data_IF_767765099178
#
_entry.id   IF_767765099178
#
_cell.length_a   1.000
_cell.length_b   1.000
_cell.length_c   1.000
_cell.angle_alpha   90.00
_cell.angle_beta   90.00
_cell.angle_gamma   90.00
#
_symmetry.space_group_name_H-M   'P 1'
#
loop_
_entity.id
_entity.type
_entity.pdbx_description
1 polymer ?
#
# COMPACT_ATOMS: atom_id res chain seq x y z
N UNK A 1 24.34 -24.97 -16.02
CA UNK A 1 25.27 -23.21 -15.99
C UNK A 1 23.84 -22.48 -15.55
N UNK A 2 24.31 -22.24 -14.33
CA UNK A 2 23.01 -21.07 -13.65
C UNK A 2 23.25 -20.16 -14.48
N UNK A 3 22.21 -19.30 -14.46
CA UNK A 3 21.69 -17.96 -15.55
C UNK A 3 20.27 -17.22 -14.88
N UNK A 4 20.24 -16.25 -14.47
CA UNK A 4 19.14 -15.29 -14.22
C UNK A 4 18.37 -15.05 -15.26
N UNK A 5 17.00 -14.67 -15.51
CA UNK A 5 15.88 -14.44 -16.31
C UNK A 5 15.51 -12.95 -16.12
N UNK A 6 15.44 -12.72 -14.81
CA UNK A 6 14.71 -11.86 -15.02
C UNK A 6 14.88 -10.23 -14.24
N UNK A 7 16.35 -10.55 -13.44
CA UNK A 7 17.45 -9.28 -12.28
C UNK A 7 18.82 -9.35 -13.12
N UNK A 8 18.96 -8.47 -13.63
CA UNK A 8 20.80 -8.12 -14.10
C UNK A 8 21.61 -8.09 -13.33
N UNK A 9 22.83 -8.74 -13.52
CA UNK A 9 23.72 -8.86 -12.38
C UNK A 9 24.11 -7.25 -12.11
N UNK A 10 24.37 -6.50 -12.41
CA UNK A 10 24.53 -5.21 -12.54
C UNK A 10 23.68 -4.46 -10.91
N UNK A 11 22.15 -4.78 -11.55
CA UNK A 11 21.11 -4.58 -9.90
C UNK A 11 22.06 -5.21 -8.99
N UNK A 12 21.95 -6.57 -9.07
CA UNK A 12 22.21 -7.09 -8.19
C UNK A 12 23.62 -6.96 -7.27
N UNK A 13 24.90 -6.14 -7.96
CA UNK A 13 25.98 -5.45 -7.57
C UNK A 13 25.79 -3.97 -7.20
N UNK A 14 24.88 -3.61 -7.43
CA UNK A 14 24.53 -2.22 -7.03
C UNK A 14 23.65 -2.11 -5.24
N UNK A 15 22.55 -3.24 -5.64
CA UNK A 15 22.28 -3.82 -4.45
C UNK A 15 23.07 -4.27 -2.96
N UNK A 16 24.13 -4.86 -3.68
CA UNK A 16 25.23 -5.47 -2.73
C UNK A 16 26.38 -4.76 -2.38
N UNK A 17 26.41 -3.24 -2.54
CA UNK A 17 27.27 -2.37 -2.20
C UNK A 17 26.15 -1.72 -1.11
N UNK A 18 24.47 -1.72 -1.00
CA UNK A 18 23.71 -0.61 -0.29
C UNK A 18 23.37 -1.88 1.22
N UNK A 19 23.36 -3.31 0.56
CA UNK A 19 22.80 -4.15 1.48
C UNK A 19 23.88 -3.85 3.23
N UNK A 20 23.40 -4.61 4.50
CA UNK A 20 24.09 -4.21 5.97
C UNK A 20 24.33 -6.03 5.98
N UNK A 21 23.21 -6.66 6.59
CA UNK A 21 23.12 -7.84 6.65
C UNK A 21 23.71 -9.24 6.04
N UNK A 22 24.14 -9.72 6.89
CA UNK A 22 25.43 -10.88 6.36
C UNK A 22 24.74 -12.11 5.69
N UNK A 23 23.13 -12.28 5.98
CA UNK A 23 22.14 -12.78 5.14
C UNK A 23 21.97 -12.32 3.58
N UNK A 24 21.37 -10.81 3.49
CA UNK A 24 21.47 -10.66 2.21
C UNK A 24 22.95 -10.47 1.61
N UNK A 25 23.87 -10.20 2.09
CA UNK A 25 24.97 -10.22 1.34
C UNK A 25 25.45 -11.54 0.48
N UNK A 26 25.21 -12.16 1.43
CA UNK A 26 25.30 -13.79 1.01
C UNK A 26 24.45 -14.17 0.13
N UNK A 27 23.46 -13.98 0.10
CA UNK A 27 22.28 -14.21 -1.26
C UNK A 27 22.62 -13.84 -2.21
N UNK A 28 22.85 -11.92 -2.41
CA UNK A 28 22.97 -11.07 -3.62
C UNK A 28 24.61 -12.05 -3.73
N UNK A 29 25.50 -12.45 -3.19
CA UNK A 29 26.75 -12.72 -3.94
C UNK A 29 26.27 -14.12 -4.25
N UNK A 30 25.57 -15.13 -4.08
CA UNK A 30 25.09 -16.38 -4.16
C UNK A 30 24.72 -16.21 -5.46
N UNK A 31 23.66 -15.51 -5.54
CA UNK A 31 22.83 -15.03 -7.09
C UNK A 31 23.78 -14.35 -8.21
N UNK A 32 24.51 -13.79 -8.08
CA UNK A 32 25.42 -12.69 -8.77
C UNK A 32 26.53 -14.20 -9.05
N UNK A 33 27.11 -14.98 -8.35
CA UNK A 33 27.58 -16.38 -8.51
C UNK A 33 26.95 -16.98 -9.72
N UNK A 34 25.53 -17.41 -9.42
CA UNK A 34 24.78 -18.34 -9.99
C UNK A 34 24.94 -17.86 -11.60
N UNK A 35 24.55 -16.25 -11.57
CA UNK A 35 24.63 -15.58 -12.75
C UNK A 35 25.57 -15.94 -13.76
N UNK A 36 27.25 -15.88 -13.03
CA UNK A 36 27.98 -16.24 -13.97
C UNK A 36 28.45 -17.66 -14.21
N UNK A 37 27.41 -18.55 -13.98
CA UNK A 37 27.53 -20.27 -14.75
C UNK A 37 27.60 -21.08 -13.39
N UNK A 38 28.22 -20.78 -12.03
CA UNK A 38 28.18 -21.51 -11.00
C UNK A 38 26.96 -22.64 -10.92
N UNK A 39 27.36 -23.51 -10.67
CA UNK A 39 26.32 -24.43 -10.15
C UNK A 39 25.68 -24.65 -8.56
N UNK A 40 24.52 -24.96 -8.54
CA UNK A 40 23.73 -24.76 -7.14
C UNK A 40 24.86 -25.75 -5.77
N UNK A 41 25.22 -26.94 -6.61
CA UNK A 41 25.88 -27.66 -5.51
C UNK A 41 27.47 -27.04 -5.29
N UNK A 42 27.94 -25.95 -6.10
CA UNK A 42 29.16 -25.88 -5.99
C UNK A 42 29.13 -24.57 -4.79
N UNK A 43 28.00 -23.94 -4.89
CA UNK A 43 27.48 -22.69 -4.64
C UNK A 43 27.38 -23.20 -2.79
N UNK A 44 26.23 -24.22 -3.14
CA UNK A 44 26.18 -25.07 -1.61
C UNK A 44 26.75 -25.18 -0.45
N UNK A 45 28.16 -25.64 -1.63
CA UNK A 45 29.44 -26.48 -0.98
C UNK A 45 29.95 -24.73 0.03
N UNK A 46 30.33 -23.41 -1.17
CA UNK A 46 31.17 -22.93 -0.42
C UNK A 46 30.20 -21.99 0.30
N UNK A 47 28.98 -21.77 0.67
CA UNK A 47 28.42 -20.91 1.13
C UNK A 47 28.01 -21.97 2.62
N UNK A 48 28.50 -23.43 2.57
CA UNK A 48 27.91 -24.00 3.69
C UNK A 48 26.48 -24.17 3.91
N UNK A 49 25.48 -24.58 2.48
CA UNK A 49 24.09 -24.64 2.68
C UNK A 49 23.81 -25.60 1.61
N UNK A 50 22.31 -25.75 1.84
CA UNK A 50 21.50 -26.76 0.64
C UNK A 50 21.33 -26.20 -0.27
N UNK A 51 21.60 -27.62 -1.43
CA UNK A 51 21.66 -27.07 -2.69
C UNK A 51 20.04 -26.46 -2.41
N UNK A 52 19.17 -26.65 -1.98
CA UNK A 52 17.26 -26.15 -1.99
C UNK A 52 17.89 -25.12 -1.29
N UNK A 53 18.11 -24.50 -0.58
CA UNK A 53 18.49 -23.12 0.12
C UNK A 53 18.85 -21.99 -1.10
N UNK A 54 19.93 -22.61 -1.87
CA UNK A 54 20.20 -21.97 -3.28
C UNK A 54 19.51 -21.94 -4.05
N UNK A 55 19.03 -22.81 -4.70
CA UNK A 55 17.53 -22.73 -5.58
C UNK A 55 16.63 -21.82 -5.32
N UNK A 56 15.88 -22.03 -3.83
CA UNK A 56 15.04 -21.10 -3.44
C UNK A 56 15.23 -19.84 -3.58
N UNK A 57 17.05 -19.51 -2.72
CA UNK A 57 17.39 -17.91 -2.93
C UNK A 57 17.81 -17.49 -4.24
N UNK A 58 18.14 -18.33 -5.41
CA UNK A 58 18.20 -17.62 -6.61
C UNK A 58 17.00 -17.47 -6.84
N UNK A 59 16.01 -18.32 -7.12
CA UNK A 59 14.41 -17.81 -7.52
C UNK A 59 13.97 -16.67 -7.22
N UNK A 60 14.11 -16.77 -5.47
CA UNK A 60 13.57 -15.46 -4.96
C UNK A 60 14.08 -14.15 -5.49
N UNK A 61 15.18 -13.88 -5.47
CA UNK A 61 16.03 -13.12 -5.91
C UNK A 61 16.04 -12.53 -7.55
N UNK A 62 15.60 -13.78 -8.20
CA UNK A 62 15.03 -13.84 -9.75
C UNK A 62 13.59 -13.32 -10.14
N UNK A 63 12.98 -12.69 -9.26
CA UNK A 63 11.56 -12.67 -9.57
C UNK A 63 11.11 -11.02 -9.45
N UNK A 64 9.91 -11.18 -9.60
CA UNK A 64 9.18 -9.45 -9.67
C UNK A 64 9.24 -9.48 -7.69
N UNK A 65 9.28 -10.26 -7.28
CA UNK A 65 9.47 -10.23 -5.35
C UNK A 65 11.00 -9.42 -5.23
N UNK A 66 11.61 -9.14 -6.00
CA UNK A 66 12.97 -8.93 -5.55
C UNK A 66 13.26 -8.30 -4.57
N UNK A 67 12.57 -6.74 -4.35
CA UNK A 67 12.91 -5.84 -3.22
C UNK A 67 12.15 -6.00 -2.12
N UNK A 68 11.10 -6.58 -2.35
CA UNK A 68 10.66 -7.20 -0.72
C UNK A 68 11.29 -8.45 -0.16
N UNK A 69 12.08 -9.82 -1.17
CA UNK A 69 12.85 -10.53 -0.89
C UNK A 69 14.08 -10.12 -0.50
N UNK A 70 14.95 -8.94 -0.53
CA UNK A 70 15.89 -7.85 0.09
C UNK A 70 15.64 -7.33 1.33
N UNK A 71 14.18 -6.77 1.25
CA UNK A 71 13.82 -6.33 2.50
C UNK A 71 13.88 -7.09 3.74
N UNK A 72 13.24 -8.22 3.46
CA UNK A 72 13.06 -9.87 4.44
C UNK A 72 14.47 -10.39 4.78
N UNK A 73 15.35 -10.13 3.59
CA UNK A 73 17.00 -10.93 4.02
C UNK A 73 17.55 -9.40 4.65
N UNK A 74 17.54 -8.63 5.01
CA UNK A 74 17.97 -7.29 5.43
C UNK A 74 17.67 -7.07 6.96
N UNK A 75 16.40 -7.80 7.13
CA UNK A 75 15.36 -8.00 8.51
C UNK A 75 14.28 -7.38 8.77
N UNK A 76 13.35 -6.72 7.76
CA UNK A 76 12.67 -5.78 7.88
C UNK A 76 11.15 -7.07 8.00
N UNK A 77 10.56 -6.82 8.87
CA UNK A 77 9.55 -7.79 9.52
C UNK A 77 8.16 -7.28 8.48
N UNK A 78 7.90 -7.92 7.52
CA UNK A 78 6.71 -7.59 6.47
C UNK A 78 5.57 -7.67 7.14
N UNK A 79 5.23 -8.64 7.93
CA UNK A 79 3.70 -9.15 9.05
C UNK A 79 3.55 -8.00 10.04
N UNK A 80 4.75 -7.72 10.97
CA UNK A 80 4.62 -7.02 11.31
C UNK A 80 4.07 -4.90 10.79
N UNK A 81 4.59 -4.82 9.82
CA UNK A 81 4.70 -3.73 9.00
C UNK A 81 2.96 -3.71 8.39
N UNK A 82 2.84 -4.50 8.44
CA UNK A 82 1.40 -4.85 7.88
C UNK A 82 0.25 -4.41 8.58
N UNK A 83 0.73 -5.36 9.60
CA UNK A 83 -0.32 -4.53 10.77
C UNK A 83 -0.39 -3.59 11.39
N UNK A 84 0.88 -2.87 11.54
CA UNK A 84 0.71 -1.45 11.68
C UNK A 84 -0.28 -0.37 11.20
N UNK A 85 -0.11 -0.94 9.66
CA UNK A 85 -0.72 -0.05 8.64
C UNK A 85 -1.95 -0.85 8.28
N UNK A 86 -2.43 -1.31 9.08
CA UNK A 86 -3.27 -2.02 8.76
C UNK A 86 -3.72 -2.47 6.80
N UNK A 87 -2.50 -3.40 6.68
CA UNK A 87 -2.54 -3.81 5.26
C UNK A 87 -2.95 -5.24 5.13
N UNK A 88 -2.95 -5.31 4.19
CA UNK A 88 -2.38 -7.21 3.59
C UNK A 88 -1.05 -7.40 3.77
N UNK A 89 -0.76 -8.33 4.00
CA UNK A 89 0.88 -8.56 3.96
C UNK A 89 1.76 -8.53 1.99
N UNK A 90 0.74 -8.84 1.58
CA UNK A 90 0.74 -8.81 -0.02
C UNK A 90 0.54 -7.82 0.08
N UNK A 91 0.08 -6.57 0.08
CA UNK A 91 0.08 -5.41 -0.36
C UNK A 91 1.42 -4.50 0.15
N UNK A 92 1.77 -4.64 1.41
CA UNK A 92 2.98 -4.63 1.83
C UNK A 92 4.35 -5.09 0.78
N UNK A 93 4.38 -6.17 0.94
CA UNK A 93 5.37 -6.79 -0.39
C UNK A 93 5.29 -5.60 -1.50
N UNK A 94 3.94 -6.26 -1.97
CA UNK A 94 3.69 -5.12 -3.55
C UNK A 94 4.28 -3.75 -3.32
N UNK A 95 4.11 -2.95 -2.65
CA UNK A 95 4.46 -1.68 -2.03
C UNK A 95 5.86 -1.65 -1.87
N UNK A 96 6.80 -2.86 -1.36
CA UNK A 96 7.80 -2.46 -1.02
C UNK A 96 9.17 -3.28 -2.87
N UNK A 97 8.06 -4.07 -3.85
CA UNK A 97 8.53 -4.25 -5.15
C UNK A 97 8.83 -3.44 -6.10
N UNK A 98 7.38 -2.28 -5.65
CA UNK A 98 7.48 -1.17 -6.21
C UNK A 98 8.25 -0.48 -6.49
N UNK A 99 9.49 -0.36 -5.52
CA UNK A 99 10.48 0.34 -5.48
C UNK A 99 11.42 -0.18 -6.16
N UNK A 100 11.37 -1.45 -7.08
CA UNK A 100 12.02 -1.76 -7.59
C UNK A 100 12.75 -0.15 -8.83
N UNK A 101 11.11 0.26 -9.32
CA UNK A 101 11.42 1.05 -10.50
C UNK A 101 12.07 2.52 -9.85
N UNK A 102 12.64 2.35 -8.99
CA UNK A 102 13.17 3.99 -8.09
C UNK A 102 14.85 3.43 -8.34
N UNK A 103 15.55 4.52 -8.28
CA UNK A 103 17.31 3.96 -8.22
C UNK A 103 17.41 3.14 -7.37
N UNK A 104 18.77 1.99 -6.91
CA UNK A 104 19.13 1.38 -5.81
C UNK A 104 19.48 1.86 -4.47
N UNK A 105 20.19 3.09 -4.72
CA UNK A 105 20.37 3.98 -3.15
C UNK A 105 19.02 4.56 -2.09
N UNK A 106 18.03 4.93 -3.50
CA UNK A 106 16.71 5.20 -2.95
C UNK A 106 15.80 3.95 -2.43
N UNK A 107 15.63 3.16 -2.99
CA UNK A 107 15.23 1.96 -2.50
C UNK A 107 15.78 1.34 -1.65
N UNK A 108 17.35 1.30 -1.40
CA UNK A 108 18.02 0.62 0.12
C UNK A 108 17.68 1.83 1.11
N UNK A 109 17.44 2.74 1.26
CA UNK A 109 17.35 3.89 2.10
C UNK A 109 16.30 3.48 2.57
N UNK A 110 15.17 3.03 2.27
CA UNK A 110 13.73 2.69 2.28
C UNK A 110 13.92 1.27 2.97
N UNK A 111 14.19 0.28 2.64
CA UNK A 111 14.83 -0.76 3.00
C UNK A 111 15.25 -0.73 4.55
N UNK A 112 16.19 -0.06 4.68
CA UNK A 112 17.08 0.13 5.86
C UNK A 112 16.17 0.79 6.90
N UNK A 113 15.45 1.83 6.77
CA UNK A 113 14.43 2.33 7.33
C UNK A 113 13.65 1.42 8.29
N UNK A 114 13.14 0.48 7.31
CA UNK A 114 12.54 -0.44 8.40
C UNK A 114 13.52 -1.63 8.82
N UNK A 115 13.96 -1.83 8.43
CA UNK A 115 15.26 -2.62 9.20
C UNK A 115 15.46 -2.25 10.79
N UNK A 116 16.00 -0.81 10.51
CA UNK A 116 16.97 -0.60 11.33
C UNK A 116 15.64 0.01 12.40
N UNK A 117 14.62 0.20 12.15
CA UNK A 117 13.52 1.19 13.28
C UNK A 117 12.83 0.66 13.95
N UNK A 118 11.77 1.17 14.61
CA UNK A 118 10.61 0.36 14.73
C UNK A 118 9.53 0.07 13.98
N UNK A 119 8.82 -0.88 14.01
CA UNK A 119 7.59 -0.87 13.19
C UNK A 119 7.09 0.42 12.49
N UNK A 120 6.74 0.98 11.92
CA UNK A 120 6.28 1.88 11.07
C UNK A 120 5.24 1.66 10.06
N UNK A 121 4.60 2.51 9.86
CA UNK A 121 3.18 2.33 8.78
C UNK A 121 3.92 2.64 7.34
N UNK A 122 3.55 1.67 6.42
CA UNK A 122 3.79 1.97 4.77
C UNK A 122 3.10 3.60 4.69
N UNK A 123 3.86 4.53 3.94
CA UNK A 123 4.29 5.85 3.35
C UNK A 123 4.27 5.74 1.97
N UNK A 124 3.54 6.44 1.25
CA UNK A 124 4.26 7.30 -0.18
C UNK A 124 5.28 8.15 0.28
N UNK A 125 6.66 8.28 -0.59
CA UNK A 125 6.99 9.59 -0.11
C UNK A 125 7.58 10.68 -1.12
N UNK A 126 6.28 10.71 -1.35
CA UNK A 126 5.51 11.19 -2.61
C UNK A 126 3.70 11.87 -2.50
N UNK A 127 3.82 12.85 -3.15
CA UNK A 127 2.53 13.21 -3.22
C UNK A 127 1.35 12.12 -3.95
N UNK A 128 0.17 11.78 -3.57
CA UNK A 128 -0.99 11.08 -4.65
C UNK A 128 -1.90 11.58 -4.43
N UNK A 129 -2.43 11.27 -5.85
CA UNK A 129 -3.78 11.89 -6.41
C UNK A 129 -4.56 11.57 -6.00
N UNK A 130 -6.00 11.81 -5.49
CA UNK A 130 -7.13 10.75 -4.74
C UNK A 130 -8.07 11.49 -5.36
N UNK A 131 -8.91 10.78 -6.39
CA UNK A 131 -10.50 10.74 -6.64
C UNK A 131 -11.38 10.38 -6.01
N UNK A 132 -12.30 11.11 -5.77
CA UNK A 132 -13.55 10.54 -5.10
C UNK A 132 -14.54 11.01 -5.96
N UNK A 133 -15.80 9.81 -5.48
CA UNK A 133 -17.23 9.93 -6.24
C UNK A 133 -18.16 9.49 -4.71
N UNK A 134 -19.27 10.54 -5.27
CA UNK A 134 -20.08 10.45 -4.26
C UNK A 134 -20.98 8.98 -4.27
N UNK A 135 -21.33 8.62 -2.88
CA UNK A 135 -22.32 7.23 -2.79
C UNK A 135 -23.45 6.83 -3.89
N UNK A 136 -24.17 8.81 -3.14
CA UNK A 136 -25.27 8.86 -3.94
C UNK A 136 -25.25 8.69 -5.28
N UNK A 137 -24.71 9.31 -5.82
CA UNK A 137 -24.05 9.51 -7.20
C UNK A 137 -24.49 7.82 -7.71
N UNK A 138 -23.54 7.04 -7.24
CA UNK A 138 -23.37 5.90 -7.44
C UNK A 138 -25.01 4.85 -8.03
N UNK A 139 -25.87 5.40 -6.78
CA UNK A 139 -26.92 5.01 -6.45
C UNK A 139 -27.66 5.43 -7.29
N UNK A 140 -28.13 6.96 -7.37
CA UNK A 140 -29.21 7.83 -8.40
C UNK A 140 -29.11 7.30 -10.08
N UNK A 141 -27.81 6.78 -10.16
CA UNK A 141 -27.41 6.33 -11.92
C UNK A 141 -27.76 4.90 -11.64
N UNK A 142 -27.62 3.98 -10.95
CA UNK A 142 -27.75 2.83 -10.99
C UNK A 142 -26.35 2.29 -11.62
N UNK A 143 -25.05 2.88 -10.92
CA UNK A 143 -23.51 2.07 -11.31
C UNK A 143 -23.33 1.19 -10.29
N UNK A 144 -22.33 0.63 -10.96
CA UNK A 144 -21.91 -0.25 -10.07
C UNK A 144 -20.82 -0.15 -9.33
N UNK A 145 -19.72 -0.27 -7.69
CA UNK A 145 -19.01 0.16 -7.75
C UNK A 145 -17.69 -0.77 -8.32
N UNK A 146 -18.40 -1.55 -8.34
CA UNK A 146 -16.95 -2.96 -8.83
C UNK A 146 -17.05 -2.41 -10.21
N UNK A 147 -17.71 -1.41 -11.06
CA UNK A 147 -17.21 -1.28 -12.54
C UNK A 147 -15.91 -0.72 -12.88
N UNK A 148 -15.53 -1.79 -13.76
CA UNK A 148 -14.02 -0.72 -14.22
C UNK A 148 -13.59 0.52 -14.49
N UNK A 149 -14.54 0.91 -15.33
CA UNK A 149 -15.12 2.56 -15.74
C UNK A 149 -16.08 3.47 -14.83
N UNK A 150 -15.98 3.06 -13.94
CA UNK A 150 -16.90 4.14 -12.73
C UNK A 150 -16.21 5.33 -12.55
N UNK A 151 -15.25 5.06 -12.80
CA UNK A 151 -14.47 6.86 -12.21
C UNK A 151 -14.25 7.70 -13.82
N UNK A 152 -14.54 6.71 -14.77
CA UNK A 152 -14.62 7.06 -16.45
C UNK A 152 -15.91 7.76 -16.93
N UNK A 153 -16.60 6.97 -15.96
CA UNK A 153 -18.46 7.14 -16.19
C UNK A 153 -18.64 8.88 -15.80
N UNK A 154 -18.19 8.62 -13.99
CA UNK A 154 -18.15 9.78 -13.43
C UNK A 154 -17.33 10.78 -14.26
N UNK A 155 -16.67 11.23 -14.24
CA UNK A 155 -15.54 11.92 -15.29
C UNK A 155 -16.21 12.96 -16.52
N UNK A 156 -17.24 11.96 -17.22
CA UNK A 156 -18.46 12.42 -18.47
C UNK A 156 -19.60 12.51 -18.11
N UNK A 157 -19.70 12.53 -16.45
CA UNK A 157 -21.04 12.60 -16.46
C UNK A 157 -21.70 14.21 -15.79
N UNK A 158 -20.68 15.04 -15.98
CA UNK A 158 -20.51 16.69 -15.56
C UNK A 158 -20.94 16.61 -14.34
N UNK A 159 -20.75 15.71 -13.27
CA UNK A 159 -20.87 16.35 -12.00
C UNK A 159 -19.87 17.29 -10.90
N UNK A 160 -20.36 18.21 -10.20
CA UNK A 160 -20.30 19.23 -9.44
C UNK A 160 -18.76 18.59 -8.76
N UNK A 161 -18.48 19.42 -7.41
CA UNK A 161 -17.81 18.84 -6.08
C UNK A 161 -19.14 19.51 -5.53
N UNK A 162 -19.39 18.79 -4.14
CA UNK A 162 -18.51 17.33 -4.08
C UNK A 162 -18.97 16.05 -4.58
N UNK A 163 -19.79 16.09 -5.51
CA UNK A 163 -20.11 14.82 -5.85
C UNK A 163 -18.87 13.53 -6.47
N UNK A 164 -18.19 14.18 -7.44
CA UNK A 164 -16.25 14.13 -8.01
C UNK A 164 -15.58 14.90 -7.92
N UNK A 165 -14.43 14.91 -8.06
CA UNK A 165 -13.26 15.25 -8.48
C UNK A 165 -12.01 14.77 -7.87
N UNK A 166 -10.67 15.61 -7.59
CA UNK A 166 -9.94 14.67 -7.88
C UNK A 166 -8.87 16.11 -6.37
N UNK A 167 -8.12 15.31 -5.78
CA UNK A 167 -7.08 16.24 -4.64
C UNK A 167 -5.80 16.01 -4.79
N UNK A 168 -4.67 16.38 -4.56
CA UNK A 168 -3.52 16.03 -3.90
C UNK A 168 -3.54 15.67 -2.65
N UNK A 169 -2.75 14.65 -1.81
CA UNK A 169 -2.60 14.10 -0.46
C UNK A 169 -1.25 14.36 -0.88
N UNK A 170 -0.50 15.66 0.45
CA UNK A 170 0.92 15.25 0.58
C UNK A 170 1.56 14.27 1.15
N UNK A 171 2.68 13.81 1.81
CA UNK A 171 3.22 12.68 2.06
C UNK A 171 2.86 12.47 3.64
N UNK A 172 2.18 11.90 4.16
CA UNK A 172 1.82 11.74 5.56
C UNK A 172 0.46 12.40 6.04
N UNK A 173 0.22 13.50 5.19
CA UNK A 173 -1.51 13.42 5.59
C UNK A 173 -2.80 12.69 5.13
N UNK A 174 -3.19 13.18 5.98
CA UNK A 174 -5.17 11.82 5.69
C UNK A 174 -5.66 12.49 4.68
N UNK A 175 -6.40 11.66 4.14
CA UNK A 175 -7.45 12.05 2.94
C UNK A 175 -8.79 13.17 3.22
N UNK A 176 -9.21 12.57 4.56
CA UNK A 176 -9.71 13.55 4.90
C UNK A 176 -9.28 15.24 5.16
N UNK A 177 -8.08 15.16 5.58
CA UNK A 177 -8.06 16.60 5.78
C UNK A 177 -7.47 16.96 4.43
N UNK A 178 -6.52 16.35 3.14
CA UNK A 178 -6.48 17.22 1.96
C UNK A 178 -7.49 17.15 1.50
N UNK A 179 -8.89 16.56 1.38
CA UNK A 179 -9.91 16.59 1.20
C UNK A 179 -11.17 17.95 1.38
N UNK A 180 -10.43 18.50 2.76
CA UNK A 180 -11.12 19.51 3.31
C UNK A 180 -10.28 21.15 3.05
N UNK A 181 -8.63 20.69 2.85
CA UNK A 181 -8.23 21.89 2.64
C UNK A 181 -8.95 22.09 0.84
N UNK A 182 -8.90 20.80 0.06
CA UNK A 182 -9.51 20.79 -1.38
C UNK A 182 -11.23 21.60 -1.48
N UNK A 183 -11.57 21.73 -0.17
CA UNK A 183 -13.05 22.30 -0.20
C UNK A 183 -14.26 21.17 0.14
N UNK A 184 -13.44 20.42 0.60
CA UNK A 184 -14.67 19.37 0.16
C UNK A 184 -14.99 19.09 1.91
N UNK A 185 -16.59 19.23 2.25
CA UNK A 185 -17.15 18.45 3.29
C UNK A 185 -17.61 16.89 3.12
N UNK A 186 -16.61 16.14 3.86
CA UNK A 186 -17.34 14.74 4.37
C UNK A 186 -17.53 14.74 5.53
N UNK A 187 -18.30 13.27 5.90
CA UNK A 187 -18.75 12.89 6.71
C UNK A 187 -17.61 12.65 7.78
N UNK A 188 -17.38 13.48 9.01
CA UNK A 188 -16.77 12.81 10.24
C UNK A 188 -16.83 12.84 11.34
N UNK A 189 -16.62 12.12 12.37
CA UNK A 189 -16.90 12.45 13.70
C UNK A 189 -15.22 12.24 14.86
N UNK A 190 -14.91 11.01 14.84
CA UNK A 190 -13.48 11.65 16.09
C UNK A 190 -12.50 12.00 15.49
N UNK A 191 -12.13 11.50 14.20
CA UNK A 191 -10.84 11.95 13.83
C UNK A 191 -9.47 10.79 14.06
N UNK A 192 -9.86 10.21 14.77
CA UNK A 192 -9.27 9.31 15.35
C UNK A 192 -9.20 7.21 15.06
N UNK A 193 -9.85 6.98 14.03
CA UNK A 193 -10.22 5.87 13.36
C UNK A 193 -10.75 5.12 15.03
N UNK A 194 -11.64 5.44 15.63
CA UNK A 194 -12.85 4.88 16.37
C UNK A 194 -14.00 5.13 16.06
N UNK A 195 -14.32 5.44 14.40
CA UNK A 195 -15.99 5.25 14.35
C UNK A 195 -15.61 5.23 12.60
N UNK A 196 -17.01 5.23 11.73
CA UNK A 196 -17.11 5.25 10.33
C UNK A 196 -17.85 5.56 9.71
N UNK A 197 -17.65 7.06 10.28
CA UNK A 197 -18.51 8.29 9.51
C UNK A 197 -17.53 8.44 8.51
N UNK A 198 -16.15 8.33 9.04
CA UNK A 198 -15.33 9.10 7.53
C UNK A 198 -14.64 7.44 6.67
N UNK A 199 -16.02 6.80 6.98
CA UNK A 199 -15.64 5.86 5.60
C UNK A 199 -15.59 6.01 4.41
N UNK A 200 -14.52 5.10 3.37
CA UNK A 200 -14.84 5.04 2.41
C UNK A 200 -14.01 3.84 1.96
N UNK A 201 -14.67 3.59 0.59
CA UNK A 201 -14.28 2.63 -0.16
C UNK A 201 -13.67 2.57 -1.24
N UNK A 202 -12.42 2.29 -0.76
CA UNK A 202 -11.61 1.75 -1.97
C UNK A 202 -11.48 1.06 -3.42
N UNK A 203 -11.53 2.08 -4.57
CA UNK A 203 -11.86 1.22 -5.70
C UNK A 203 -10.87 0.88 -6.46
N UNK A 204 -9.44 1.81 -6.52
CA UNK A 204 -8.24 1.84 -7.00
C UNK A 204 -7.02 2.27 -6.11
N UNK A 205 -5.77 2.06 -6.06
CA UNK A 205 -4.81 2.20 -5.06
C UNK A 205 -5.08 1.53 -4.24
N UNK A 206 -4.02 2.14 -3.41
CA UNK A 206 -4.02 1.65 -1.51
C UNK A 206 -3.87 2.37 -0.16
N UNK A 207 -4.19 2.87 0.65
CA UNK A 207 -4.47 3.40 1.76
C UNK A 207 -4.29 2.55 3.36
N UNK A 208 -3.15 3.21 3.54
CA UNK A 208 -2.85 2.63 5.00
C UNK A 208 -3.48 3.58 5.96
N UNK A 209 -4.08 2.46 7.15
CA UNK A 209 -4.71 3.30 8.62
C UNK A 209 -4.10 3.09 9.41
N UNK A 210 -3.06 4.04 9.93
CA UNK A 210 -2.33 3.45 11.16
C UNK A 210 -3.32 3.58 12.32
N UNK A 211 -3.31 3.03 12.93
CA UNK A 211 -4.19 3.42 14.71
C UNK A 211 -5.14 3.48 14.41
N UNK A 212 -5.91 2.48 13.19
CA UNK A 212 -7.38 2.35 13.19
C UNK A 212 -8.06 1.27 13.88
N UNK A 213 -8.98 0.79 14.79
CA UNK A 213 -9.24 -0.14 15.55
C UNK A 213 -10.82 -0.33 15.51
N UNK A 214 -11.61 -0.03 14.53
CA UNK A 214 -13.22 0.03 14.57
C UNK A 214 -13.58 -0.66 13.70
N UNK A 215 -12.76 -0.91 12.59
CA UNK A 215 -13.13 -1.41 11.16
C UNK A 215 -12.92 -3.01 11.20
N UNK A 216 -13.69 -4.28 11.15
CA UNK A 216 -13.75 -5.28 10.78
C UNK A 216 -12.57 -5.76 9.87
N UNK A 217 -11.44 -6.73 10.19
CA UNK A 217 -11.07 -7.63 8.63
C UNK A 217 -11.95 -7.82 7.67
N UNK A 218 -13.20 -8.09 7.53
CA UNK A 218 -14.16 -8.17 7.13
C UNK A 218 -14.47 -7.12 6.10
N UNK A 219 -14.38 -5.82 6.63
CA UNK A 219 -14.89 -4.59 6.00
C UNK A 219 -13.18 -4.03 5.51
N UNK A 220 -12.33 -4.39 6.12
CA UNK A 220 -11.28 -4.10 5.32
C UNK A 220 -10.58 -4.94 3.87
N UNK A 221 -10.55 -6.08 4.62
CA UNK A 221 -10.60 -6.50 3.13
C UNK A 221 -11.58 -7.02 2.11
N UNK A 222 -12.82 -7.59 2.84
CA UNK A 222 -13.59 -7.97 1.37
C UNK A 222 -14.37 -6.58 0.83
N UNK A 223 -14.54 -5.50 1.66
CA UNK A 223 -15.34 -4.29 1.10
C UNK A 223 -14.10 -3.36 0.68
N UNK A 224 -12.80 -3.45 1.20
CA UNK A 224 -11.65 -2.34 0.78
C UNK A 224 -12.45 -0.93 1.18
N UNK A 225 -12.82 -1.26 2.72
CA UNK A 225 -13.16 0.34 3.03
C UNK A 225 -12.14 0.84 3.91
N UNK A 226 -12.09 1.58 4.41
CA UNK A 226 -11.22 2.63 5.00
C UNK A 226 -11.39 3.95 5.34
N UNK A 227 -10.85 4.36 6.77
CA UNK A 227 -11.24 5.58 7.17
C UNK A 227 -10.46 6.73 7.06
N UNK A 228 -11.27 7.80 5.52
CA UNK A 228 -10.26 8.96 5.29
C UNK A 228 -9.59 9.85 6.41
N UNK A 229 -9.83 9.96 7.88
CA UNK A 229 -9.36 10.33 8.67
C UNK A 229 -8.16 9.76 9.20
N UNK A 230 -8.09 9.09 9.02
CA UNK A 230 -6.77 8.10 9.48
C UNK A 230 -5.99 7.53 8.49
N UNK A 231 -6.21 7.40 7.25
CA UNK A 231 -6.32 7.13 5.94
C UNK A 231 -5.10 7.78 4.93
N UNK A 232 -4.00 7.18 5.07
CA UNK A 232 -2.90 8.00 4.32
C UNK A 232 -2.83 7.25 2.55
N UNK A 233 -2.70 7.68 1.65
CA UNK A 233 -2.56 6.99 0.21
C UNK A 233 -0.80 6.45 0.50
N UNK A 234 -1.10 5.22 0.04
CA UNK A 234 0.73 4.57 -0.45
C UNK A 234 0.61 4.25 -1.89
N UNK A 235 -0.39 4.60 -2.65
CA UNK A 235 0.18 4.26 -3.83
C UNK A 235 0.32 5.90 -4.61
N UNK A 236 0.68 6.13 -6.18
CA UNK A 236 0.42 7.41 -6.50
C UNK A 236 -0.92 8.25 -6.95
N UNK A 237 -1.45 7.30 -7.29
CA UNK A 237 -2.86 7.43 -7.44
C UNK A 237 -4.16 6.32 -6.18
N UNK A 238 -5.08 7.25 -6.06
CA UNK A 238 -6.18 6.56 -5.23
C UNK A 238 -7.30 6.70 -5.44
N UNK A 239 -8.06 6.04 -5.64
CA UNK A 239 -9.38 6.18 -6.24
C UNK A 239 -10.89 5.84 -4.65
N UNK A 240 -11.48 6.36 -4.61
CA UNK A 240 -12.47 6.06 -3.27
C UNK A 240 -13.87 6.51 -3.85
N UNK A 241 -14.34 6.02 -3.25
CA UNK A 241 -16.07 6.21 -3.22
C UNK A 241 -16.40 6.78 -1.69
N UNK A 242 -17.45 8.17 -1.33
CA UNK A 242 -17.49 8.43 -0.44
C UNK A 242 -18.82 8.01 0.15
N UNK A 243 -19.32 8.66 1.32
CA UNK A 243 -20.67 8.29 1.85
C UNK A 243 -20.96 7.21 2.31
N UNK A 244 -20.24 6.16 2.53
CA UNK A 244 -20.46 5.02 2.55
C UNK A 244 -20.61 4.48 4.08
N UNK A 245 -20.56 5.70 4.95
CA UNK A 245 -20.39 5.50 6.32
C UNK A 245 -21.89 5.26 7.00
N UNK A 246 -23.18 5.68 6.08
CA UNK A 246 -24.52 5.02 5.95
C UNK A 246 -25.10 3.84 5.47
N UNK A 247 -24.37 3.30 4.96
CA UNK A 247 -24.56 1.55 4.55
C UNK A 247 -24.62 0.77 5.62
N UNK A 248 -25.37 -0.08 5.45
CA UNK A 248 -25.92 -1.23 6.64
C UNK A 248 -24.58 -1.61 6.98
N UNK A 249 -23.64 -1.68 6.65
CA UNK A 249 -22.39 -2.34 7.16
C UNK A 249 -21.69 -1.70 8.12
N UNK A 250 -21.97 -0.46 8.14
CA UNK A 250 -21.05 0.90 9.09
C UNK A 250 -22.10 1.36 10.19
N UNK A 251 -23.17 1.55 9.86
CA UNK A 251 -24.10 2.29 10.61
C UNK A 251 -24.04 2.04 11.88
N UNK A 252 -24.03 1.26 12.67
CA UNK A 252 -23.51 0.88 13.76
C UNK A 252 -22.22 1.00 14.13
N UNK A 253 -21.41 1.51 13.58
CA UNK A 253 -19.91 2.09 13.92
C UNK A 253 -19.49 3.70 14.44
N UNK A 254 -21.35 4.34 13.44
CA UNK A 254 -21.30 5.68 13.75
C UNK A 254 -21.44 6.54 15.13
N UNK A 255 -20.94 7.31 15.01
CA UNK A 255 -21.07 8.37 16.10
C UNK A 255 -21.54 9.66 15.44
N UNK A 256 -22.68 10.22 16.37
CA UNK A 256 -23.45 11.56 16.61
C UNK A 256 -22.59 12.56 15.55
N UNK A 257 -22.31 12.59 14.27
CA UNK A 257 -21.91 13.80 13.83
C UNK A 257 -22.46 15.37 14.04
N UNK A 258 -21.75 16.70 13.68
CA UNK A 258 -22.34 17.55 13.55
C UNK A 258 -22.93 17.76 12.02
N UNK A 259 -22.55 17.30 11.32
CA UNK A 259 -22.80 17.07 10.04
C UNK A 259 -24.78 16.43 9.58
N UNK A 260 -25.12 15.73 11.06
CA UNK A 260 -26.04 15.42 11.04
C UNK A 260 -27.18 16.00 11.53
N UNK A 261 -26.92 16.54 12.38
CA UNK A 261 -27.61 17.65 12.53
C UNK A 261 -28.13 18.75 11.68
N UNK A 262 -27.56 19.16 10.71
CA UNK A 262 -27.59 20.10 9.93
C UNK A 262 -29.05 19.97 9.12
N UNK A 263 -28.79 18.34 9.15
CA UNK A 263 -30.35 17.79 7.63
C UNK A 263 -31.34 17.85 8.38
N UNK A 264 -31.36 17.88 9.62
CA UNK A 264 -32.91 17.52 10.50
C UNK A 264 -33.49 19.12 10.89
N UNK A 265 -32.87 20.41 10.32
CA UNK A 265 -33.54 21.39 10.70
C UNK A 265 -34.36 21.98 9.75
N UNK A 266 -34.97 20.98 8.89
CA UNK A 266 -36.41 21.10 7.67
C UNK A 266 -37.35 20.85 7.74
#
# INVERSE_FOLDING_TARGET
>A
MGHLDQVDADRLRAWLSEVRSSEATTALMVAVAYDRGIGTAELASWYGRSEEWVAETVEALDSPGFVSTVARLEGVDLEAVADESNLAPATVREWFDALDEKPVPEAADVVRRYAEGSVEPVRSGTPSTVYHLDRAVVDERGWSIDDDDLFAKAAEAGLDLPEYGRFLVEPGESILEAAERGGRSWPYACRGGACSNCAVIVVEGDVAMPGQSILSDEQIRAANARLSCVGVPITDEVKVVTGVGDADDFADLRLPSPADEAGASD
#
